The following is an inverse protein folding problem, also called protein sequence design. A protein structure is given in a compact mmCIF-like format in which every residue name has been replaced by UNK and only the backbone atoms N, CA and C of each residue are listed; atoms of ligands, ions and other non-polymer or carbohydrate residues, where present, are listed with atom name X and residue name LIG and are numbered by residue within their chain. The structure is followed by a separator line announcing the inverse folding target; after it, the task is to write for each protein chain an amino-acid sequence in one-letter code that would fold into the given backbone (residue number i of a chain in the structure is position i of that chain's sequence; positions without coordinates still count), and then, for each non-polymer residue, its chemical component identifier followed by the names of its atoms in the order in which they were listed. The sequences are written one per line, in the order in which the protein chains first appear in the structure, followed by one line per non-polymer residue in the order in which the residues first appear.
data_IF_320086203046
#
_entry.id   IF_320086203046
#
_cell.length_a   1.000
_cell.length_b   1.000
_cell.length_c   1.000
_cell.angle_alpha   90.00
_cell.angle_beta   90.00
_cell.angle_gamma   90.00
#
_symmetry.space_group_name_H-M   'P 1'
#
loop_
_entity.id
_entity.type
_entity.pdbx_description
1 polymer ?
#
# COMPACT_ATOMS: atom_id res chain seq x y z
N UNK A 1 6.35 -6.84 0.94
CA UNK A 1 7.81 -6.83 1.45
C UNK A 1 8.20 -6.63 0.04
N UNK A 2 9.40 -6.08 0.06
CA UNK A 2 10.47 -6.19 -1.05
C UNK A 2 11.72 -6.70 -0.83
N UNK A 3 12.47 -7.81 -0.99
CA UNK A 3 13.74 -7.71 -0.76
C UNK A 3 13.40 -8.57 1.24
N UNK A 4 12.32 -8.91 1.69
CA UNK A 4 11.88 -8.76 3.10
C UNK A 4 11.38 -7.69 3.82
N UNK A 5 12.10 -6.49 3.33
CA UNK A 5 11.94 -5.22 3.86
C UNK A 5 10.29 -4.72 3.58
N UNK A 6 10.01 -3.76 4.28
CA UNK A 6 8.33 -3.11 4.59
C UNK A 6 8.40 -1.91 3.39
N UNK A 7 7.83 -2.21 2.42
CA UNK A 7 7.48 -1.00 1.60
C UNK A 7 6.08 -0.38 1.31
N UNK A 8 5.36 -1.02 1.99
CA UNK A 8 3.92 -0.06 1.86
C UNK A 8 3.66 -0.80 3.86
N UNK A 9 2.45 -0.05 3.95
CA UNK A 9 1.14 -0.59 5.16
C UNK A 9 0.14 -0.80 4.63
N UNK A 10 -0.91 -1.56 4.79
CA UNK A 10 -2.31 -1.06 4.85
C UNK A 10 -3.11 -1.29 6.10
N UNK A 11 -4.05 -0.43 6.79
CA UNK A 11 -5.06 -0.35 7.46
C UNK A 11 -6.11 -0.64 7.07
N UNK A 12 -7.12 -0.97 7.71
CA UNK A 12 -8.58 -1.54 7.63
C UNK A 12 -9.16 -1.31 8.54
N UNK A 13 -10.35 0.25 8.45
CA UNK A 13 -11.52 0.06 9.47
C UNK A 13 -12.17 0.11 9.22
N UNK A 14 -13.83 -0.60 9.80
CA UNK A 14 -14.53 -0.73 9.41
C UNK A 14 -15.76 -0.33 10.64
N UNK A 15 -16.80 -0.48 10.22
CA UNK A 15 -18.11 -0.18 11.08
C UNK A 15 -19.32 -1.33 10.61
N UNK A 16 -19.68 -2.20 11.54
CA UNK A 16 -20.75 -3.39 10.98
C UNK A 16 -21.46 -3.46 12.20
N UNK A 17 -23.10 -3.84 11.62
CA UNK A 17 -24.24 -4.34 12.85
C UNK A 17 -24.90 -5.79 12.34
N UNK A 18 -24.64 -6.74 13.46
CA UNK A 18 -25.01 -8.20 12.76
C UNK A 18 -24.13 -8.37 11.91
N UNK A 19 -24.88 -8.51 10.47
CA UNK A 19 -24.42 -9.03 9.22
C UNK A 19 -23.84 -7.37 8.05
N UNK A 20 -24.64 -6.62 8.19
CA UNK A 20 -24.52 -5.27 7.36
C UNK A 20 -23.32 -4.47 7.79
N UNK A 21 -22.76 -3.95 6.72
CA UNK A 21 -21.76 -3.23 6.84
C UNK A 21 -21.94 -1.67 6.32
N UNK A 22 -21.08 -1.08 7.41
CA UNK A 22 -21.49 0.15 7.25
C UNK A 22 -21.36 1.22 6.70
N UNK A 23 -19.65 0.75 6.48
CA UNK A 23 -18.37 1.46 5.93
C UNK A 23 -17.47 0.58 6.42
N UNK A 24 -16.64 0.74 5.01
CA UNK A 24 -14.92 0.30 5.38
C UNK A 24 -14.46 1.39 4.61
N UNK A 25 -13.00 1.78 5.51
CA UNK A 25 -12.34 2.71 5.36
C UNK A 25 -10.65 2.21 5.00
N UNK A 26 -10.14 2.17 3.88
CA UNK A 26 -8.67 1.62 3.63
C UNK A 26 -7.58 2.49 3.44
N UNK A 27 -7.03 2.88 4.78
CA UNK A 27 -5.70 3.26 4.30
C UNK A 27 -4.10 2.82 4.03
N UNK A 28 -3.68 3.39 2.96
CA UNK A 28 -2.74 2.86 2.03
C UNK A 28 -1.50 3.41 2.54
N UNK A 29 -0.36 3.24 3.34
CA UNK A 29 0.80 3.89 2.81
C UNK A 29 1.86 3.28 2.17
N UNK A 30 2.17 4.13 1.56
CA UNK A 30 3.66 3.49 0.54
C UNK A 30 4.69 4.20 0.47
N UNK A 31 5.97 3.72 0.93
CA UNK A 31 7.30 4.64 0.81
C UNK A 31 7.69 4.35 -0.91
N UNK A 32 7.83 5.31 -1.13
CA UNK A 32 7.55 5.98 -2.78
C UNK A 32 9.13 5.89 -3.16
N UNK A 33 9.51 7.79 -2.41
CA UNK A 33 10.68 8.30 -2.63
C UNK A 33 11.39 8.76 -1.53
N UNK A 34 11.18 7.85 -0.69
CA UNK A 34 12.36 8.69 0.94
C UNK A 34 13.37 7.95 1.01
N UNK A 35 14.44 8.53 0.75
CA UNK A 35 15.78 8.09 0.98
C UNK A 35 16.24 7.08 2.46
N UNK A 36 17.13 6.57 2.37
CA UNK A 36 17.38 5.56 3.81
C UNK A 36 17.48 5.99 4.62
N UNK A 37 18.22 7.24 4.69
CA UNK A 37 18.53 8.09 5.91
C UNK A 37 17.64 9.21 6.34
N UNK A 38 16.48 9.05 5.84
CA UNK A 38 14.85 9.86 6.47
C UNK A 38 14.21 8.76 7.10
N UNK A 39 14.16 7.48 7.20
CA UNK A 39 13.75 6.75 7.98
C UNK A 39 14.09 6.62 9.44
N UNK A 40 13.64 6.49 10.67
CA UNK A 40 13.58 6.45 11.84
C UNK A 40 15.21 5.35 11.46
N UNK A 41 15.62 5.72 12.97
CA UNK A 41 16.88 4.56 12.64
C UNK A 41 16.17 2.83 13.55
N UNK A 42 15.48 2.92 14.37
CA UNK A 42 14.63 1.76 14.45
C UNK A 42 14.38 0.90 13.61
N UNK A 43 13.72 1.37 12.03
CA UNK A 43 13.21 1.03 11.21
C UNK A 43 13.70 0.62 9.76
N UNK A 44 15.03 1.49 9.54
CA UNK A 44 15.52 1.62 8.63
C UNK A 44 16.27 0.22 7.79
N UNK A 45 17.32 -0.33 8.97
CA UNK A 45 17.03 -2.14 8.52
C UNK A 45 15.73 -2.89 7.74
N UNK A 46 14.66 -2.71 8.64
CA UNK A 46 13.81 -3.66 8.09
C UNK A 46 12.74 -2.51 6.83
N UNK A 47 13.03 -1.78 6.15
CA UNK A 47 12.00 -0.66 5.62
C UNK A 47 12.74 -0.34 4.13
N UNK A 48 12.13 -0.39 3.35
CA UNK A 48 12.54 0.29 2.04
C UNK A 48 11.82 0.93 1.10
N UNK A 49 12.32 1.66 0.30
CA UNK A 49 10.87 2.53 -0.56
C UNK A 49 11.43 2.32 -2.31
N UNK A 50 10.29 2.37 -2.80
CA UNK A 50 10.35 1.88 -4.01
C UNK A 50 11.53 3.17 -5.28
N UNK A 51 11.68 3.95 -5.03
CA UNK A 51 13.27 4.31 -5.03
C UNK A 51 14.41 3.64 -5.04
N UNK A 52 14.49 3.10 -4.19
CA UNK A 52 15.77 2.52 -3.80
C UNK A 52 15.60 1.08 -4.23
N UNK A 53 14.11 0.33 -3.99
CA UNK A 53 13.85 -0.75 -4.40
C UNK A 53 14.54 -1.23 -6.52
N UNK A 54 13.96 0.12 -7.01
CA UNK A 54 13.96 0.40 -8.27
C UNK A 54 15.27 0.92 -8.99
N UNK A 55 15.64 1.78 -8.07
CA UNK A 55 17.55 2.39 -8.46
C UNK A 55 16.93 4.05 -9.01
N UNK A 56 15.84 4.23 -9.29
CA UNK A 56 15.18 5.43 -9.86
C UNK A 56 14.43 6.58 -9.46
N UNK A 57 13.72 7.40 -9.52
CA UNK A 57 12.99 8.31 -9.02
C UNK A 57 11.43 7.48 -9.20
N UNK A 58 10.51 7.38 -8.70
CA UNK A 58 9.04 7.09 -9.20
C UNK A 58 7.78 8.18 -9.15
N UNK A 59 7.80 8.31 -10.39
CA UNK A 59 6.65 9.37 -10.72
C UNK A 59 5.15 9.31 -9.68
N UNK A 60 5.02 9.69 -8.62
CA UNK A 60 3.64 9.31 -7.47
C UNK A 60 2.53 9.72 -8.87
N UNK A 61 2.15 10.52 -9.14
CA UNK A 61 1.11 10.65 -10.05
C UNK A 61 1.19 9.35 -11.00
N UNK A 62 1.66 8.45 -11.73
CA UNK A 62 2.04 7.44 -12.37
C UNK A 62 1.83 6.17 -11.22
N UNK A 63 2.12 6.47 -10.30
CA UNK A 63 2.30 5.04 -9.29
C UNK A 63 0.49 5.30 -8.76
N UNK A 64 -0.21 6.32 -8.26
CA UNK A 64 -1.35 6.07 -7.38
C UNK A 64 -2.66 5.88 -8.98
N UNK A 65 -2.00 6.58 -10.15
CA UNK A 65 -2.98 5.76 -11.21
C UNK A 65 -3.33 4.40 -11.28
N UNK A 66 -1.76 3.88 -11.36
CA UNK A 66 -1.74 2.34 -11.76
C UNK A 66 -2.36 1.32 -10.33
N UNK A 67 -1.70 1.75 -9.14
CA UNK A 67 -2.15 1.39 -7.91
C UNK A 67 -3.84 1.37 -7.96
N UNK A 68 -4.27 2.42 -8.02
CA UNK A 68 -6.06 2.81 -8.39
C UNK A 68 -6.85 1.74 -9.64
N UNK A 69 -6.11 1.40 -10.80
CA UNK A 69 -6.53 1.01 -11.69
C UNK A 69 -6.75 -0.98 -10.99
N UNK A 70 -5.27 -0.88 -10.00
CA UNK A 70 -5.19 -2.29 -10.20
C UNK A 70 -6.25 -2.60 -8.84
N UNK A 71 -5.93 -2.28 -7.78
CA UNK A 71 -6.70 -1.57 -6.70
C UNK A 71 -8.62 -1.97 -6.98
N UNK A 72 -9.08 -1.26 -8.04
CA UNK A 72 -10.46 -1.40 -8.58
C UNK A 72 -10.62 -2.67 -9.34
N UNK A 73 -10.24 -2.96 -9.53
CA UNK A 73 -9.85 -4.64 -10.53
C UNK A 73 -10.13 -5.81 -9.79
N UNK A 74 -8.73 -5.75 -8.21
CA UNK A 74 -9.21 -6.65 -6.89
C UNK A 74 -10.46 -6.52 -6.10
N UNK A 75 -10.79 -5.14 -5.98
CA UNK A 75 -12.21 -5.00 -5.41
C UNK A 75 -13.66 -5.55 -6.15
N UNK A 76 -13.70 -5.37 -7.68
CA UNK A 76 -14.26 -6.15 -8.37
C UNK A 76 -14.64 -7.51 -8.20
N UNK A 77 -13.22 -8.23 -8.11
CA UNK A 77 -12.96 -9.59 -7.81
C UNK A 77 -13.39 -9.68 -6.64
N UNK A 78 -13.21 -9.21 -6.04
CA UNK A 78 -13.91 -9.75 -4.14
C UNK A 78 -15.47 -9.58 -4.36
N UNK A 79 -15.88 -8.30 -4.94
CA UNK A 79 -17.42 -8.64 -5.29
C UNK A 79 -18.29 -9.74 -5.32
N UNK A 80 -17.29 -9.89 -6.93
CA UNK A 80 -18.15 -11.50 -7.65
C UNK A 80 -17.92 -12.66 -6.68
N UNK A 81 -17.02 -12.42 -5.53
CA UNK A 81 -17.02 -14.00 -4.45
C UNK A 81 -15.80 -14.63 -5.51
N UNK A 82 -14.97 -14.06 -6.56
CA UNK A 82 -13.88 -14.91 -7.86
C UNK A 82 -12.87 -15.27 -6.67
N UNK A 83 -12.91 -15.96 -5.79
CA UNK A 83 -11.20 -16.34 -4.99
C UNK A 83 -11.12 -18.16 -5.30
#
# INVERSE_FOLDING_TARGET
LINEKKVCGILTEMSAELDIINWVVVGIGINVNIDYREFPEDIQENTISLKEASGKEVLRVKLVQTFLQEFEKYYEILKRREF
#
